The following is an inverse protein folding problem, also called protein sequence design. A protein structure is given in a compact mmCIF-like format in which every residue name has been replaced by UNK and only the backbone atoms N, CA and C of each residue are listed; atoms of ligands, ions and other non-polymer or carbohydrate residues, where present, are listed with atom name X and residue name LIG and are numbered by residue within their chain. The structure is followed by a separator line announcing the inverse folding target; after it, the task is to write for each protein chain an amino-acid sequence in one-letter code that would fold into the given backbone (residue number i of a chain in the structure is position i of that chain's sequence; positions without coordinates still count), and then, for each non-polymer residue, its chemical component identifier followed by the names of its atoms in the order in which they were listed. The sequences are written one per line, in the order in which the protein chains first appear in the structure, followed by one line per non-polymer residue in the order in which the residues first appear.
data_IF_693374832004
#
_entry.id   IF_693374832004
#
_cell.length_a   1.000
_cell.length_b   1.000
_cell.length_c   1.000
_cell.angle_alpha   90.00
_cell.angle_beta   90.00
_cell.angle_gamma   90.00
#
_symmetry.space_group_name_H-M   'P 1'
#
loop_
_entity.id
_entity.type
_entity.pdbx_description
1 polymer ?
#
# COMPACT_ATOMS: atom_id res chain seq x y z
N UNK A 1 16.49 -13.28 4.85
CA UNK A 1 14.70 -13.26 5.66
C UNK A 1 14.17 -12.35 5.16
N UNK A 2 13.12 -12.31 5.60
CA UNK A 2 12.16 -11.28 5.99
C UNK A 2 11.97 -10.77 7.50
N UNK A 3 12.15 -9.16 7.64
CA UNK A 3 12.12 -8.64 8.99
C UNK A 3 10.88 -7.24 8.28
N UNK A 4 10.40 -7.37 9.71
CA UNK A 4 8.98 -6.13 9.46
C UNK A 4 9.74 -4.84 9.31
N UNK A 5 9.69 -3.88 8.29
CA UNK A 5 9.92 -2.77 7.97
C UNK A 5 9.19 -1.64 8.95
N UNK A 6 8.07 -1.45 7.73
CA UNK A 6 7.10 -0.70 8.36
C UNK A 6 5.68 -1.16 8.66
N UNK A 7 4.91 -0.54 9.15
CA UNK A 7 3.66 -0.80 9.52
C UNK A 7 2.42 0.20 9.67
N UNK A 8 1.48 0.16 9.46
CA UNK A 8 0.65 1.20 9.61
C UNK A 8 -0.71 0.91 9.64
N UNK A 9 -1.69 1.69 9.73
CA UNK A 9 -3.18 2.06 9.81
C UNK A 9 -3.66 2.87 8.98
N UNK A 10 -5.29 2.56 7.86
CA UNK A 10 -5.49 3.76 6.80
C UNK A 10 -6.80 3.42 6.95
N UNK A 11 -7.73 4.57 6.59
CA UNK A 11 -9.17 4.15 6.64
C UNK A 11 -9.28 4.26 5.55
N UNK A 12 -9.80 3.41 4.24
CA UNK A 12 -10.04 3.59 2.98
C UNK A 12 -12.00 3.97 2.84
N UNK A 13 -12.43 5.01 2.13
CA UNK A 13 -13.48 6.12 1.37
C UNK A 13 -13.41 5.49 -0.11
N UNK A 14 -14.81 4.45 0.14
CA UNK A 14 -15.00 4.32 -1.68
C UNK A 14 -15.39 5.67 -1.65
N UNK A 15 -15.12 5.90 -3.22
CA UNK A 15 -15.47 7.20 -4.12
C UNK A 15 -15.27 8.60 -3.04
N UNK A 16 -14.16 8.04 -2.32
CA UNK A 16 -14.08 9.50 -1.66
C UNK A 16 -14.42 10.30 -0.91
N UNK A 17 -15.61 9.86 -0.45
CA UNK A 17 -16.92 10.02 0.47
C UNK A 17 -16.72 10.03 2.02
N UNK A 18 -15.88 10.98 2.49
CA UNK A 18 -15.03 11.00 3.78
C UNK A 18 -16.66 11.26 4.71
N UNK A 19 -17.67 11.41 4.53
CA UNK A 19 -18.79 12.03 5.55
C UNK A 19 -19.52 9.98 5.62
N UNK A 20 -18.92 9.20 5.55
CA UNK A 20 -19.37 7.72 5.63
C UNK A 20 -18.34 7.59 6.25
N UNK A 21 -18.72 6.30 7.15
CA UNK A 21 -17.80 5.11 7.98
C UNK A 21 -16.64 4.48 6.80
N UNK A 22 -15.43 4.96 7.05
CA UNK A 22 -14.57 4.31 6.60
C UNK A 22 -14.01 3.03 6.86
N UNK A 23 -13.56 2.18 5.61
CA UNK A 23 -13.50 0.80 6.16
C UNK A 23 -11.67 1.16 6.39
N UNK A 24 -11.67 0.22 7.79
CA UNK A 24 -9.92 0.32 8.44
C UNK A 24 -9.39 -0.68 7.16
N UNK A 25 -8.14 -0.33 7.59
CA UNK A 25 -6.79 -1.41 7.25
C UNK A 25 -5.96 -0.91 7.87
N UNK A 26 -5.08 -2.23 8.25
CA UNK A 26 -3.58 -2.51 8.59
C UNK A 26 -3.01 -3.26 8.02
N UNK A 27 -1.38 -2.59 8.06
CA UNK A 27 -0.41 -2.78 6.88
C UNK A 27 0.60 -3.41 7.91
N UNK A 28 1.16 -4.31 7.18
CA UNK A 28 2.49 -4.76 7.47
C UNK A 28 3.46 -5.19 6.26
N UNK A 29 4.67 -4.52 6.52
CA UNK A 29 5.20 -4.42 5.03
C UNK A 29 6.59 -4.98 5.47
N UNK A 30 7.05 -6.21 5.53
CA UNK A 30 8.75 -6.62 5.25
C UNK A 30 9.47 -6.91 4.27
N UNK A 31 10.43 -6.70 4.73
CA UNK A 31 11.73 -6.55 3.15
C UNK A 31 13.10 -7.61 3.96
N UNK A 32 13.02 -7.88 2.95
CA UNK A 32 14.49 -8.76 2.78
C UNK A 32 15.68 -8.21 3.25
N UNK A 33 17.01 -9.10 3.94
CA UNK A 33 18.33 -9.12 4.09
C UNK A 33 18.92 -7.70 3.32
N UNK A 34 18.23 -8.23 1.54
CA UNK A 34 19.48 -7.60 0.69
C UNK A 34 18.39 -6.30 0.12
N UNK A 35 17.30 -5.54 0.57
CA UNK A 35 16.60 -4.68 0.41
C UNK A 35 15.90 -4.66 -1.26
N UNK A 36 15.48 -5.81 -1.37
CA UNK A 36 15.20 -6.34 -3.05
C UNK A 36 13.96 -7.02 -3.15
N UNK A 37 13.26 -7.84 -1.72
CA UNK A 37 12.26 -8.26 -1.84
C UNK A 37 10.95 -7.65 -0.54
N UNK A 38 9.66 -7.73 -1.13
CA UNK A 38 8.78 -6.98 -0.14
C UNK A 38 7.98 -8.14 0.08
N UNK A 39 7.17 -8.64 1.14
CA UNK A 39 5.83 -8.88 1.48
C UNK A 39 5.17 -8.15 2.53
N UNK A 40 3.97 -7.50 1.52
CA UNK A 40 2.33 -7.00 1.77
C UNK A 40 1.84 -7.59 2.22
N UNK A 41 1.23 -7.19 3.59
CA UNK A 41 -0.12 -7.65 4.43
C UNK A 41 -0.79 -6.64 4.85
N UNK A 42 -1.79 -7.17 4.20
CA UNK A 42 -3.03 -6.10 4.59
C UNK A 42 -4.27 -6.56 5.39
N UNK A 43 -4.98 -6.27 6.53
CA UNK A 43 -5.93 -6.75 7.66
C UNK A 43 -7.24 -5.53 6.87
N UNK A 44 -8.22 -6.17 6.14
CA UNK A 44 -9.68 -4.87 5.98
C UNK A 44 -10.43 -5.66 6.91
N UNK A 45 -10.72 -4.69 7.54
CA UNK A 45 -12.07 -5.13 8.95
C UNK A 45 -11.32 -5.86 10.12
N UNK A 46 -12.41 -7.13 10.14
CA UNK A 46 -12.33 -7.93 11.20
C UNK A 46 -11.05 -8.99 10.69
N UNK A 47 -11.57 -9.45 9.54
CA UNK A 47 -11.25 -11.00 8.99
C UNK A 47 -10.66 -11.23 7.78
N UNK A 48 -10.71 -10.29 7.31
CA UNK A 48 -10.29 -10.13 6.04
C UNK A 48 -8.98 -9.89 5.64
N UNK A 49 -8.06 -10.71 4.93
CA UNK A 49 -6.76 -10.22 4.82
C UNK A 49 -5.85 -10.40 3.24
N UNK A 50 -5.47 -9.86 2.74
CA UNK A 50 -4.62 -9.89 1.65
C UNK A 50 -3.40 -9.77 1.94
N UNK A 51 -2.14 -10.61 0.82
CA UNK A 51 -1.25 -10.55 0.88
C UNK A 51 -0.45 -10.14 -0.52
N UNK A 52 0.68 -9.88 -0.55
CA UNK A 52 1.41 -9.83 -1.81
C UNK A 52 2.76 -9.82 -1.75
N UNK A 53 3.45 -10.02 -3.08
CA UNK A 53 4.96 -10.17 -3.17
C UNK A 53 5.72 -9.86 -4.07
N UNK A 54 6.74 -8.64 -3.50
CA UNK A 54 7.04 -8.08 -4.74
C UNK A 54 8.72 -7.87 -4.91
N UNK A 55 9.08 -7.16 -5.45
CA UNK A 55 10.12 -7.26 -5.58
C UNK A 55 10.74 -5.02 -6.11
N UNK A 56 12.32 -4.70 -5.88
CA UNK A 56 12.83 -3.57 -6.11
C UNK A 56 12.40 -3.35 -7.43
N UNK A 57 12.10 -2.10 -7.54
CA UNK A 57 12.04 -1.75 -9.20
C UNK A 57 12.26 -0.20 -9.29
N UNK A 58 13.23 -0.13 -10.16
CA UNK A 58 13.76 1.16 -10.49
C UNK A 58 12.77 2.78 -10.51
N UNK A 59 12.71 3.75 -9.85
CA UNK A 59 11.75 4.78 -10.41
C UNK A 59 11.07 5.13 -11.88
N UNK A 60 12.45 4.75 -12.73
CA UNK A 60 12.43 5.07 -13.88
C UNK A 60 11.89 3.70 -14.98
N UNK A 61 11.45 3.14 -14.49
CA UNK A 61 10.26 1.48 -14.92
C UNK A 61 9.14 1.95 -15.10
N UNK A 62 8.85 3.18 -14.35
CA UNK A 62 7.39 3.57 -14.50
C UNK A 62 7.29 4.55 -15.00
N UNK A 63 6.63 4.56 -16.19
CA UNK A 63 5.64 6.07 -16.60
C UNK A 63 4.51 6.46 -15.97
N UNK A 64 4.45 7.85 -15.87
CA UNK A 64 2.88 8.14 -15.61
C UNK A 64 2.39 8.22 -14.32
N UNK A 65 4.03 8.35 -13.43
CA UNK A 65 3.33 8.19 -11.72
C UNK A 65 3.27 9.61 -11.38
N UNK A 66 3.48 10.37 -11.47
CA UNK A 66 3.08 12.11 -11.46
C UNK A 66 1.75 11.87 -11.95
N UNK A 67 0.84 12.58 -11.56
CA UNK A 67 -0.57 13.46 -12.04
C UNK A 67 -0.07 14.16 -13.23
N UNK A 68 -0.29 13.78 -14.35
CA UNK A 68 -0.29 15.10 -15.50
C UNK A 68 -0.90 16.17 -14.88
N UNK A 69 -0.63 17.12 -15.39
CA UNK A 69 -1.32 18.42 -14.18
C UNK A 69 -2.74 18.69 -14.71
N UNK A 70 -3.42 17.66 -15.28
CA UNK A 70 -4.97 17.91 -15.64
C UNK A 70 -5.80 18.12 -14.35
N UNK A 71 -5.76 17.94 -13.13
CA UNK A 71 -6.62 17.75 -11.82
C UNK A 71 -6.73 19.28 -11.40
N UNK A 72 -7.04 20.39 -12.39
CA UNK A 72 -7.65 21.53 -12.29
C UNK A 72 -8.70 21.66 -12.97
N UNK A 73 -10.29 21.74 -12.80
CA UNK A 73 -11.63 22.41 -13.23
C UNK A 73 -12.43 21.73 -12.35
#
# INVERSE_FOLDING_TARGET
TFYLDESGSVYYYPGGNTQQQGQGIIAWEYIDDDDENFVSIEQWGEDDFEASQGYYVEEFMFSNILPSGDAQA
#
